data_IF_906697513312
#
_entry.id   IF_906697513312
#
_cell.length_a   1.000
_cell.length_b   1.000
_cell.length_c   1.000
_cell.angle_alpha   90.00
_cell.angle_beta   90.00
_cell.angle_gamma   90.00
#
_symmetry.space_group_name_H-M   'P 1'
#
loop_
_entity.id
_entity.type
_entity.pdbx_description
1 polymer ?
#
# COMPACT_ATOMS: atom_id res chain seq x y z
N UNK A 1 -52.99 -60.80 -3.88
CA UNK A 1 -51.52 -60.65 -3.49
C UNK A 1 -50.44 -60.33 -4.68
N UNK A 2 -50.16 -59.19 -4.73
CA UNK A 2 -48.65 -59.17 -5.59
C UNK A 2 -48.51 -57.38 -4.98
N UNK A 3 -47.35 -57.73 -4.20
CA UNK A 3 -46.89 -56.48 -3.72
C UNK A 3 -45.81 -55.63 -4.52
N UNK A 4 -46.10 -54.19 -5.10
CA UNK A 4 -45.93 -52.98 -5.99
C UNK A 4 -44.59 -52.52 -5.07
N UNK A 5 -43.35 -53.18 -5.55
CA UNK A 5 -42.14 -52.19 -4.58
C UNK A 5 -42.16 -50.40 -4.84
N UNK A 6 -41.91 -49.81 -3.35
CA UNK A 6 -41.99 -48.64 -3.28
C UNK A 6 -40.51 -48.50 -3.45
N UNK A 7 -39.89 -47.27 -4.95
CA UNK A 7 -39.03 -47.22 -5.29
C UNK A 7 -39.08 -45.52 -4.93
N UNK A 8 -37.87 -45.75 -3.35
CA UNK A 8 -37.54 -44.28 -2.74
C UNK A 8 -36.40 -43.59 -3.91
N UNK A 9 -37.01 -42.45 -4.56
CA UNK A 9 -35.77 -41.62 -5.22
C UNK A 9 -35.04 -40.69 -4.48
N UNK A 10 -33.75 -41.50 -3.84
CA UNK A 10 -32.64 -40.84 -2.82
C UNK A 10 -32.19 -39.49 -3.69
N UNK A 11 -32.84 -38.32 -3.80
CA UNK A 11 -32.00 -37.32 -3.89
C UNK A 11 -31.07 -37.24 -3.35
N UNK A 12 -29.70 -37.55 -3.76
CA UNK A 12 -28.47 -36.90 -3.25
C UNK A 12 -28.29 -35.47 -3.67
N UNK A 13 -29.21 -34.59 -2.81
CA UNK A 13 -29.10 -32.85 -3.26
C UNK A 13 -27.22 -32.89 -2.63
N UNK A 14 -26.24 -32.69 -3.63
CA UNK A 14 -24.72 -32.39 -3.79
C UNK A 14 -24.90 -30.82 -2.96
N UNK A 15 -24.71 -30.53 -1.73
CA UNK A 15 -24.24 -29.42 -1.69
C UNK A 15 -23.43 -28.71 -2.47
N UNK A 16 -23.32 -27.35 -2.59
CA UNK A 16 -22.47 -26.55 -3.46
C UNK A 16 -21.84 -26.36 -2.65
N UNK A 17 -20.48 -27.24 -2.92
CA UNK A 17 -18.90 -27.01 -2.27
C UNK A 17 -19.01 -24.96 -2.15
N UNK A 18 -19.23 -25.08 -0.77
CA UNK A 18 -18.44 -23.18 -0.67
C UNK A 18 -16.81 -23.54 -1.54
N UNK A 19 -17.53 -22.19 -2.35
CA UNK A 19 -16.41 -21.99 -3.15
C UNK A 19 -15.84 -20.88 -1.43
N UNK A 20 -14.57 -21.30 -1.20
CA UNK A 20 -13.83 -20.70 -0.07
C UNK A 20 -12.78 -19.97 -0.76
N UNK A 21 -13.25 -18.60 -1.04
CA UNK A 21 -12.53 -17.86 -1.44
C UNK A 21 -11.13 -17.39 -0.41
N UNK A 22 -10.40 -18.49 -0.72
CA UNK A 22 -9.20 -17.95 -0.17
C UNK A 22 -8.47 -16.78 -0.92
N UNK A 23 -9.01 -15.60 -0.32
CA UNK A 23 -8.07 -14.13 0.24
C UNK A 23 -6.84 -14.80 0.04
N UNK A 24 -6.09 -14.59 -0.63
CA UNK A 24 -4.48 -14.48 -0.62
C UNK A 24 -3.92 -13.67 0.54
N UNK A 25 -2.91 -14.14 1.48
CA UNK A 25 -2.69 -13.26 2.53
C UNK A 25 -2.03 -12.09 1.82
N UNK A 26 -2.71 -11.13 2.62
CA UNK A 26 -1.97 -10.08 2.28
C UNK A 26 -0.57 -9.44 2.00
N UNK A 27 -0.68 -9.25 0.58
CA UNK A 27 1.12 -8.56 0.71
C UNK A 27 1.70 -7.41 1.05
N UNK A 28 2.46 -7.20 2.02
CA UNK A 28 3.11 -6.31 2.50
C UNK A 28 3.76 -5.60 1.35
N UNK A 29 3.53 -4.30 1.06
CA UNK A 29 4.80 -3.23 0.14
C UNK A 29 5.22 -2.38 0.76
N UNK A 30 6.61 -1.89 0.13
CA UNK A 30 7.05 -1.28 0.80
C UNK A 30 7.19 0.29 -0.19
N UNK A 31 6.98 1.13 0.21
CA UNK A 31 6.74 3.01 -0.48
C UNK A 31 7.37 3.50 0.36
N UNK A 32 9.23 3.77 0.09
CA UNK A 32 9.96 4.59 0.06
C UNK A 32 10.42 6.36 -0.18
N UNK A 33 10.44 6.99 0.72
CA UNK A 33 10.40 8.57 0.05
C UNK A 33 11.59 9.17 -0.45
N UNK A 34 11.13 9.27 -1.62
CA UNK A 34 12.19 10.06 -2.50
C UNK A 34 11.62 11.39 -3.63
N UNK A 35 12.62 11.88 -4.17
CA UNK A 35 11.31 12.68 -5.29
C UNK A 35 10.42 11.95 -6.15
N UNK A 36 10.83 10.62 -6.64
CA UNK A 36 9.51 10.38 -7.74
C UNK A 36 8.57 9.70 -6.82
N UNK A 37 8.38 9.76 -5.57
CA UNK A 37 7.10 9.13 -4.69
C UNK A 37 6.52 10.11 -4.17
N UNK A 38 7.03 11.16 -3.77
CA UNK A 38 6.78 12.35 -3.24
C UNK A 38 6.12 14.07 -4.05
N UNK A 39 5.13 14.40 -3.78
CA UNK A 39 4.53 15.74 -3.94
C UNK A 39 4.62 16.33 -2.50
N UNK A 40 4.84 17.44 -2.69
CA UNK A 40 4.91 18.50 -1.49
C UNK A 40 4.02 19.30 -1.45
N UNK A 41 2.84 19.68 -0.71
CA UNK A 41 2.23 21.24 -0.25
C UNK A 41 0.86 21.16 -1.47
N UNK A 42 0.92 20.34 -1.75
CA UNK A 42 -0.34 19.68 -2.54
C UNK A 42 -0.65 18.34 -2.99
N UNK A 43 -2.64 18.04 -3.15
CA UNK A 43 -2.47 17.22 -3.37
C UNK A 43 -4.05 17.14 -4.74
N UNK A 44 -3.55 16.40 -5.95
CA UNK A 44 -3.85 16.26 -6.98
C UNK A 44 -4.31 14.83 -7.76
N UNK A 45 -5.80 14.42 -8.04
CA UNK A 45 -6.18 13.56 -8.32
C UNK A 45 -5.59 13.43 -9.77
N UNK A 46 -4.79 14.47 -10.54
CA UNK A 46 -4.57 13.70 -11.71
C UNK A 46 -3.27 13.34 -12.11
N UNK A 47 -2.64 13.28 -10.81
CA UNK A 47 -0.84 12.84 -10.72
C UNK A 47 -1.07 10.74 -10.93
N UNK A 48 0.29 10.82 -11.95
CA UNK A 48 0.13 9.42 -11.97
C UNK A 48 -0.04 8.58 -10.83
N UNK A 49 -0.62 7.18 -9.94
CA UNK A 49 0.06 6.98 -8.97
C UNK A 49 1.22 6.36 -9.05
N UNK A 50 1.74 6.30 -7.79
CA UNK A 50 3.49 5.81 -7.54
C UNK A 50 2.70 4.24 -7.52
N UNK A 51 1.85 3.44 -6.54
CA UNK A 51 1.72 2.15 -6.23
C UNK A 51 0.08 2.05 -6.37
N UNK A 52 -0.19 0.91 -7.24
CA UNK A 52 -1.41 0.14 -6.70
C UNK A 52 -1.38 -1.09 -6.24
N UNK A 53 -2.45 -1.14 -5.23
CA UNK A 53 -2.74 -2.25 -4.37
C UNK A 53 -3.72 -3.05 -4.14
N UNK A 54 -4.03 -4.43 -4.17
CA UNK A 54 -5.62 -5.03 -3.87
C UNK A 54 -5.66 -4.63 -2.41
N UNK A 55 -7.26 -4.86 -2.36
CA UNK A 55 -7.94 -4.66 -0.88
C UNK A 55 -7.40 -5.72 -0.30
N UNK A 56 -7.20 -5.48 1.30
CA UNK A 56 -6.74 -5.93 2.38
C UNK A 56 -5.13 -6.27 2.46
N UNK A 57 -4.36 -5.62 1.19
CA UNK A 57 -2.84 -5.32 1.39
C UNK A 57 -2.08 -4.40 2.54
N UNK A 58 -0.92 -4.22 2.85
CA UNK A 58 -0.61 -3.79 3.73
C UNK A 58 0.62 -2.95 2.78
N UNK A 59 0.73 -1.14 3.40
CA UNK A 59 1.85 -0.71 2.55
C UNK A 59 2.47 0.07 4.25
N UNK A 60 3.91 -0.09 3.43
CA UNK A 60 4.76 0.23 4.80
C UNK A 60 5.32 1.87 3.52
N UNK A 61 4.47 2.68 4.02
CA UNK A 61 5.10 4.09 3.57
C UNK A 61 6.17 4.46 4.81
N UNK A 62 6.88 4.79 3.66
CA UNK A 62 8.15 6.16 4.51
C UNK A 62 8.00 7.42 4.53
N UNK A 63 7.80 8.09 5.51
CA UNK A 63 7.43 9.64 5.28
C UNK A 63 9.02 10.51 5.83
N UNK A 64 9.37 11.68 4.97
CA UNK A 64 10.48 12.26 5.28
C UNK A 64 9.63 13.58 6.35
N UNK A 65 10.13 13.75 7.33
CA UNK A 65 9.78 15.51 7.96
C UNK A 65 11.02 16.21 8.03
N UNK A 66 11.12 17.60 7.70
CA UNK A 66 11.94 18.41 7.71
C UNK A 66 12.85 19.00 6.62
N UNK A 67 12.75 20.11 5.98
CA UNK A 67 13.88 20.38 4.70
C UNK A 67 15.26 19.94 5.34
N UNK A 68 16.22 19.03 4.81
CA UNK A 68 17.40 19.32 4.84
C UNK A 68 18.72 20.70 4.57
N UNK A 69 18.24 21.26 3.81
CA UNK A 69 18.56 23.17 3.86
C UNK A 69 18.18 23.64 5.15
N UNK A 70 16.87 23.94 5.39
CA UNK A 70 16.16 24.50 6.58
C UNK A 70 17.28 23.53 7.87
N UNK A 71 17.54 22.43 8.24
CA UNK A 71 18.47 22.26 9.09
C UNK A 71 20.15 22.37 9.04
N UNK A 72 20.81 22.80 7.56
CA UNK A 72 21.76 23.31 7.40
C UNK A 72 21.75 24.78 7.78
N UNK A 73 20.62 25.83 7.46
CA UNK A 73 20.69 27.01 7.74
C UNK A 73 20.39 27.34 9.22
N UNK A 74 19.86 26.43 9.92
CA UNK A 74 20.12 26.60 11.23
C UNK A 74 21.53 25.83 12.25
N UNK A 75 22.72 25.31 11.06
CA UNK A 75 23.79 25.13 11.43
C UNK A 75 23.91 24.00 11.80
N UNK A 76 23.16 22.87 11.13
CA UNK A 76 23.21 21.46 11.70
C UNK A 76 24.50 21.12 10.59
N UNK A 77 25.34 20.58 11.23
CA UNK A 77 26.25 19.33 10.17
C UNK A 77 25.65 18.28 9.04
N UNK A 78 25.56 18.81 8.24
CA UNK A 78 25.73 17.40 6.97
C UNK A 78 25.42 16.49 7.36
N UNK A 79 26.43 15.74 7.90
CA UNK A 79 26.78 14.46 8.27
C UNK A 79 25.84 13.72 9.29
N UNK A 80 25.24 14.79 10.01
CA UNK A 80 24.07 14.80 10.93
C UNK A 80 22.78 14.49 10.34
N UNK A 81 22.55 15.10 9.21
CA UNK A 81 20.84 15.04 8.27
C UNK A 81 21.21 13.66 7.89
N UNK A 82 20.33 12.59 7.84
CA UNK A 82 20.15 11.76 7.23
C UNK A 82 20.36 11.52 5.49
N UNK A 83 21.25 10.86 4.77
CA UNK A 83 21.17 10.96 3.39
C UNK A 83 19.79 10.35 2.57
N UNK A 84 19.05 9.43 3.47
CA UNK A 84 17.49 9.77 2.62
C UNK A 84 16.73 11.26 2.82
N UNK A 85 16.78 11.40 3.44
CA UNK A 85 16.40 13.09 3.53
C UNK A 85 16.88 13.91 2.52
N UNK A 86 17.65 13.84 2.06
CA UNK A 86 17.98 14.62 0.96
C UNK A 86 17.67 13.97 -0.81
N UNK A 87 17.32 12.70 -0.61
CA UNK A 87 16.97 12.05 -1.69
C UNK A 87 15.62 12.45 -1.60
N UNK A 88 14.79 11.91 -0.50
CA UNK A 88 13.47 12.60 -0.12
C UNK A 88 13.40 14.14 -0.75
N UNK A 89 14.13 14.99 -0.79
CA UNK A 89 14.06 16.23 -0.98
C UNK A 89 14.82 16.56 -2.50
N UNK A 90 15.53 15.90 -3.51
CA UNK A 90 15.88 16.36 -4.55
C UNK A 90 14.85 17.41 -5.70
N UNK A 91 15.50 17.89 -6.18
CA UNK A 91 14.67 18.96 -6.85
C UNK A 91 13.92 20.21 -6.51
N UNK A 92 13.86 20.04 -4.86
CA UNK A 92 12.66 20.92 -3.85
C UNK A 92 13.82 22.24 -3.96
N UNK A 93 13.12 23.38 -3.89
CA UNK A 93 14.04 24.27 -3.97
C UNK A 93 13.52 24.87 -3.13
N UNK A 94 12.45 24.71 -2.29
CA UNK A 94 12.01 25.20 -0.90
C UNK A 94 12.77 25.09 -0.28
N UNK A 95 13.05 26.74 1.10
CA UNK A 95 13.79 26.87 2.54
C UNK A 95 13.27 26.49 3.51
N UNK A 96 11.87 26.73 3.41
CA UNK A 96 10.81 26.35 4.45
C UNK A 96 11.05 25.11 5.34
N UNK A 97 10.40 24.89 6.63
CA UNK A 97 10.13 23.91 7.19
C UNK A 97 9.63 22.82 6.69
N UNK A 98 8.88 22.80 5.63
CA UNK A 98 8.75 21.48 4.44
C UNK A 98 9.23 21.58 3.74
#
# INVERSE_FOLDING_TARGET
>A
MKAGRVAVCAVLAALPAAAQGQTASPRTHELRASASTVHRGFFDASLKPVLTIDSGDIVRLETASGNPKWFEDLGVPREKIPPELYAAYEGFEGRGRG
#
